data_IF_378724279751
#
_entry.id   IF_378724279751
#
_cell.length_a   1.000
_cell.length_b   1.000
_cell.length_c   1.000
_cell.angle_alpha   90.00
_cell.angle_beta   90.00
_cell.angle_gamma   90.00
#
_symmetry.space_group_name_H-M   'P 1'
#
loop_
_entity.id
_entity.type
_entity.pdbx_description
1 polymer ?
#
# COMPACT_ATOMS: atom_id res chain seq x y z
N UNK A 1 11.71 3.02 -7.09
CA UNK A 1 10.30 4.13 -6.48
C UNK A 1 11.33 4.81 -5.68
N UNK A 2 10.19 5.90 -6.10
CA UNK A 2 10.17 7.33 -5.86
C UNK A 2 10.28 7.59 -4.12
N UNK A 3 9.79 6.51 -3.29
CA UNK A 3 9.51 6.58 -1.94
C UNK A 3 11.17 5.73 -1.50
N UNK A 4 11.68 6.21 -0.99
CA UNK A 4 13.02 6.08 -0.11
C UNK A 4 12.45 5.06 1.58
N UNK A 5 13.04 3.66 1.83
CA UNK A 5 12.63 3.18 2.58
C UNK A 5 13.60 2.26 3.08
N UNK A 6 13.77 2.35 4.81
CA UNK A 6 14.67 1.63 5.53
C UNK A 6 14.19 0.35 5.75
N UNK A 7 15.07 -0.40 4.96
CA UNK A 7 14.49 -2.56 5.16
C UNK A 7 14.90 -2.67 6.67
N UNK A 8 13.60 -3.03 7.70
CA UNK A 8 13.80 -3.85 8.80
C UNK A 8 14.51 -5.22 8.97
N UNK A 9 15.45 -5.34 8.75
CA UNK A 9 16.10 -6.62 8.42
C UNK A 9 15.63 -7.02 10.60
N UNK A 10 14.94 -8.49 10.15
CA UNK A 10 14.42 -9.01 11.20
C UNK A 10 15.30 -10.31 11.04
N UNK A 11 15.77 -10.74 12.39
CA UNK A 11 16.33 -12.62 12.35
C UNK A 11 15.70 -13.85 11.31
N UNK A 12 14.38 -13.22 11.60
CA UNK A 12 13.42 -14.09 10.57
C UNK A 12 13.46 -13.93 8.62
N UNK A 13 14.11 -12.94 8.44
CA UNK A 13 13.51 -12.17 7.12
C UNK A 13 14.38 -12.80 6.16
N UNK A 14 15.45 -14.11 6.32
CA UNK A 14 16.06 -14.33 5.22
C UNK A 14 14.90 -15.12 4.42
N UNK A 15 14.05 -16.14 4.47
CA UNK A 15 13.07 -16.80 3.71
C UNK A 15 11.82 -15.67 3.51
N UNK A 16 11.34 -14.85 4.68
CA UNK A 16 11.18 -13.92 3.35
C UNK A 16 11.17 -12.78 2.30
N UNK A 17 12.58 -12.56 2.73
CA UNK A 17 13.88 -12.08 1.82
C UNK A 17 13.72 -13.25 0.75
N UNK A 18 13.70 -14.05 0.43
CA UNK A 18 14.34 -15.00 -0.99
C UNK A 18 12.89 -15.05 -1.57
N UNK A 19 11.56 -15.26 -0.56
CA UNK A 19 10.18 -15.32 -1.74
C UNK A 19 9.97 -13.83 -2.09
N UNK A 20 10.12 -12.70 -1.30
CA UNK A 20 10.12 -11.50 -2.32
C UNK A 20 11.20 -11.14 -3.03
N UNK A 21 12.72 -11.62 -3.21
CA UNK A 21 12.87 -11.27 -3.94
C UNK A 21 12.96 -12.36 -5.59
N UNK A 22 12.29 -13.81 -4.91
CA UNK A 22 11.90 -14.62 -6.52
C UNK A 22 10.78 -14.30 -7.05
N UNK A 23 9.75 -13.32 -6.01
CA UNK A 23 8.43 -13.11 -6.36
C UNK A 23 8.99 -11.85 -7.16
N UNK A 24 10.15 -10.85 -7.00
CA UNK A 24 10.44 -9.61 -7.67
C UNK A 24 10.74 -9.87 -8.79
N UNK A 25 11.79 -11.13 -9.02
CA UNK A 25 12.99 -11.75 -10.56
C UNK A 25 12.27 -11.38 -11.39
N UNK A 26 10.39 -12.12 -10.98
CA UNK A 26 10.07 -12.82 -12.75
C UNK A 26 8.73 -11.74 -13.01
N UNK A 27 8.81 -10.49 -12.29
CA UNK A 27 7.09 -9.76 -11.82
C UNK A 27 7.60 -7.78 -12.41
N UNK A 28 6.67 -7.62 -13.37
CA UNK A 28 7.07 -6.02 -13.93
C UNK A 28 6.48 -5.44 -12.93
N UNK A 29 7.47 -4.21 -12.48
CA UNK A 29 6.95 -3.29 -11.70
C UNK A 29 6.55 -2.09 -12.14
N UNK A 30 4.82 -2.19 -11.61
CA UNK A 30 3.89 -1.16 -12.22
C UNK A 30 4.15 0.12 -11.47
N UNK A 31 4.07 1.39 -11.57
CA UNK A 31 3.76 2.38 -10.68
C UNK A 31 1.86 2.65 -10.57
N UNK A 32 1.80 3.20 -9.29
CA UNK A 32 0.55 2.86 -9.01
C UNK A 32 -0.39 3.88 -9.72
N UNK A 33 -0.20 5.02 -10.24
CA UNK A 33 -0.62 5.97 -10.82
C UNK A 33 -1.17 5.45 -12.15
N UNK A 34 -0.27 4.49 -12.85
CA UNK A 34 -0.14 3.83 -14.48
C UNK A 34 -1.14 2.73 -14.48
N UNK A 35 -1.28 2.11 -13.37
CA UNK A 35 -2.18 0.99 -12.83
C UNK A 35 -3.53 0.87 -14.09
N UNK A 36 -4.55 1.69 -13.79
CA UNK A 36 -5.76 2.33 -14.74
C UNK A 36 -5.12 2.03 -15.89
N UNK A 37 -4.44 2.78 -16.36
CA UNK A 37 -4.18 2.87 -18.04
C UNK A 37 -3.38 1.59 -18.78
N UNK A 38 -3.03 0.03 -17.90
CA UNK A 38 -2.56 -0.45 -18.44
C UNK A 38 -3.70 -1.99 -17.93
N UNK A 39 -5.08 -1.54 -17.80
CA UNK A 39 -6.34 -2.52 -17.84
C UNK A 39 -6.51 -2.69 -18.97
N UNK A 40 -6.75 -4.08 -19.58
CA UNK A 40 -7.27 -4.36 -20.47
C UNK A 40 -8.63 -5.66 -20.01
N UNK A 41 -9.45 -4.91 -20.10
CA UNK A 41 -10.65 -5.30 -19.40
C UNK A 41 -10.73 -4.72 -17.65
N UNK A 42 -10.87 -6.08 -17.54
CA UNK A 42 -10.53 -5.61 -15.59
C UNK A 42 -9.09 -6.43 -14.86
N UNK A 43 -8.21 -6.58 -15.59
CA UNK A 43 -7.24 -7.15 -15.90
C UNK A 43 -5.96 -6.80 -16.08
N UNK A 44 -4.56 -6.83 -15.35
CA UNK A 44 -3.18 -6.60 -16.34
C UNK A 44 -2.72 -7.68 -16.46
N UNK A 45 -2.56 -7.94 -17.94
CA UNK A 45 -1.62 -9.17 -18.30
C UNK A 45 0.03 -9.95 -17.55
N UNK A 46 0.16 -10.65 -17.39
CA UNK A 46 1.58 -11.12 -16.88
C UNK A 46 1.79 -10.71 -15.34
N UNK A 47 2.57 -11.61 -14.69
CA UNK A 47 2.86 -11.19 -13.53
C UNK A 47 3.48 -9.63 -13.54
N UNK A 48 2.92 -8.78 -12.14
CA UNK A 48 2.68 -7.89 -12.13
C UNK A 48 2.87 -7.60 -10.47
N UNK A 49 3.77 -5.96 -10.13
CA UNK A 49 3.81 -6.06 -8.59
C UNK A 49 4.06 -4.23 -8.83
N UNK A 50 3.28 -4.01 -7.44
CA UNK A 50 3.62 -2.04 -7.16
C UNK A 50 3.39 -2.05 -5.85
N UNK A 51 4.42 -1.22 -4.99
CA UNK A 51 4.46 -0.89 -3.76
C UNK A 51 4.04 0.36 -3.49
N UNK A 52 3.71 0.91 -2.05
CA UNK A 52 3.28 1.78 -1.62
C UNK A 52 3.65 2.14 0.15
N UNK A 53 3.01 3.02 0.17
CA UNK A 53 3.13 3.48 1.95
C UNK A 53 1.33 3.35 2.39
N UNK A 54 1.66 2.70 3.04
CA UNK A 54 0.68 2.71 4.46
C UNK A 54 0.48 3.90 4.82
N UNK A 55 -0.68 4.96 4.39
CA UNK A 55 -0.59 5.80 4.66
C UNK A 55 -1.82 6.73 5.72
N UNK A 56 -3.18 5.59 5.97
CA UNK A 56 -4.30 5.62 6.32
C UNK A 56 -4.93 4.57 6.82
N UNK A 57 -5.41 4.39 7.74
CA UNK A 57 -6.17 2.68 8.17
C UNK A 57 -7.49 2.80 8.40
N UNK A 58 -8.12 2.26 7.77
CA UNK A 58 -10.16 2.46 8.12
C UNK A 58 -10.58 1.25 9.17
N UNK A 59 -11.06 1.39 10.19
CA UNK A 59 -11.70 0.15 11.18
C UNK A 59 -11.84 -0.96 10.10
N UNK A 60 -11.32 -2.18 10.54
CA UNK A 60 -11.91 -3.30 10.09
C UNK A 60 -13.69 -3.42 9.79
N UNK A 61 -14.16 -3.94 8.93
CA UNK A 61 -15.94 -4.18 7.93
C UNK A 61 -15.27 -5.90 8.11
N UNK A 62 -16.86 -6.00 7.63
CA UNK A 62 -17.75 -7.77 7.60
C UNK A 62 -18.27 -7.69 5.96
N UNK A 63 -17.21 -8.26 5.49
CA UNK A 63 -17.65 -8.43 3.75
C UNK A 63 -19.42 -8.85 3.93
N UNK A 64 -20.06 -8.78 2.78
CA UNK A 64 -21.45 -9.66 2.56
C UNK A 64 -21.52 -11.48 3.18
N UNK A 65 -20.18 -11.70 2.82
CA UNK A 65 -19.86 -13.10 3.31
C UNK A 65 -19.87 -13.80 4.56
N UNK A 66 -20.04 -12.38 5.67
CA UNK A 66 -19.45 -12.86 6.93
C UNK A 66 -17.82 -12.75 7.35
N UNK A 67 -17.05 -12.63 6.42
CA UNK A 67 -15.59 -12.19 6.67
C UNK A 67 -15.14 -10.93 6.98
N UNK A 68 -13.94 -11.06 8.03
CA UNK A 68 -13.67 -9.53 8.25
C UNK A 68 -12.54 -9.02 7.34
N UNK A 69 -12.57 -8.42 6.85
CA UNK A 69 -11.46 -7.28 5.79
C UNK A 69 -11.34 -6.06 6.74
N UNK A 70 -10.14 -5.44 6.11
CA UNK A 70 -9.71 -4.28 6.50
C UNK A 70 -9.48 -3.31 5.00
N UNK A 71 -9.85 -2.26 4.92
CA UNK A 71 -9.27 -0.72 4.29
C UNK A 71 -8.26 -0.06 4.58
N UNK A 72 -6.94 -0.05 4.00
CA UNK A 72 -6.17 0.63 3.98
C UNK A 72 -6.27 1.62 2.51
N UNK A 73 -5.52 2.96 2.84
CA UNK A 73 -5.01 3.84 1.86
C UNK A 73 -3.39 3.76 1.44
N UNK A 74 -3.39 3.07 0.34
CA UNK A 74 -1.83 3.12 -0.16
C UNK A 74 -1.18 4.08 -1.24
N UNK A 75 -0.15 4.68 -1.03
CA UNK A 75 0.47 5.88 -1.81
C UNK A 75 1.40 6.22 -1.77
N UNK A 76 2.52 6.46 -3.14
CA UNK A 76 3.94 6.97 -2.80
C UNK A 76 4.04 8.57 -2.58
N UNK A 77 3.48 8.95 -1.45
CA UNK A 77 3.26 10.38 -0.80
C UNK A 77 3.58 11.30 -1.99
N UNK A 78 4.01 11.05 -2.49
CA UNK A 78 4.06 12.70 -4.24
C UNK A 78 2.44 12.23 -4.99
N UNK A 79 1.98 10.73 -4.79
CA UNK A 79 1.28 10.96 -6.06
C UNK A 79 -0.09 10.85 -4.94
N UNK A 80 -1.17 10.41 -5.46
CA UNK A 80 -2.79 10.05 -5.01
C UNK A 80 -2.90 8.65 -4.81
N UNK A 81 -3.08 8.54 -3.47
CA UNK A 81 -3.26 8.04 -2.52
C UNK A 81 -4.76 6.48 -3.32
N UNK A 82 -4.23 5.58 -2.95
CA UNK A 82 -5.22 4.40 -3.64
C UNK A 82 -5.76 3.40 -2.83
N UNK A 83 -7.24 3.02 -2.40
CA UNK A 83 -7.48 2.40 -1.37
C UNK A 83 -7.15 0.58 -1.80
N UNK A 84 -6.64 0.18 -0.80
CA UNK A 84 -6.14 -1.46 -0.58
C UNK A 84 -7.21 -2.20 0.23
N UNK A 85 -7.95 -3.10 -0.27
CA UNK A 85 -8.35 -4.20 0.61
C UNK A 85 -7.89 -5.33 1.21
N UNK A 86 -7.64 -5.54 2.31
CA UNK A 86 -7.38 -7.10 2.50
C UNK A 86 -8.28 -7.71 3.08
N UNK A 87 -8.64 -8.99 2.13
CA UNK A 87 -8.98 -10.69 2.75
C UNK A 87 -8.42 -11.34 3.70
N UNK A 88 -8.62 -12.38 4.04
CA UNK A 88 -8.37 -13.45 4.20
C UNK A 88 -7.12 -13.34 4.86
N UNK A 89 -6.12 -14.38 4.34
CA UNK A 89 -4.68 -14.39 4.94
C UNK A 89 -3.84 -13.00 4.85
N UNK A 90 -4.64 -12.12 4.08
CA UNK A 90 -3.67 -10.60 3.80
C UNK A 90 -4.23 -9.61 4.69
N UNK A 91 -5.72 -10.24 5.49
CA UNK A 91 -6.31 -9.67 6.34
C UNK A 91 -5.64 -9.84 7.79
N UNK A 92 -5.63 -11.15 7.86
CA UNK A 92 -5.18 -11.97 9.19
C UNK A 92 -3.77 -11.64 10.16
N UNK A 93 -2.77 -11.48 8.71
CA UNK A 93 -1.77 -11.35 9.11
C UNK A 93 -1.05 -10.10 8.98
N UNK A 94 -1.87 -8.76 8.15
CA UNK A 94 -0.90 -7.31 8.19
C UNK A 94 -2.01 -6.39 8.75
N UNK A 95 -3.27 -6.55 9.06
CA UNK A 95 -4.30 -5.71 9.27
C UNK A 95 -4.18 -4.76 10.47
N UNK A 96 -3.38 -4.96 11.13
CA UNK A 96 -2.52 -4.70 12.88
C UNK A 96 -1.19 -3.72 12.19
N UNK A 97 -0.26 -3.57 10.90
CA UNK A 97 0.65 -2.82 10.77
C UNK A 97 0.50 -1.10 10.53
N UNK A 98 1.42 -0.72 11.05
CA UNK A 98 1.19 0.75 11.17
C UNK A 98 1.44 1.47 10.22
N UNK A 99 0.57 2.78 10.10
CA UNK A 99 0.94 3.81 9.08
C UNK A 99 2.72 3.98 8.83
N UNK A 100 2.88 4.65 7.43
CA UNK A 100 4.45 4.94 7.37
C UNK A 100 4.77 3.32 6.91
N UNK A 101 4.79 2.10 7.25
CA UNK A 101 4.93 1.13 6.74
C UNK A 101 4.98 0.92 4.94
N UNK A 102 6.22 0.22 4.51
CA UNK A 102 5.98 0.09 3.11
C UNK A 102 5.71 -1.39 2.40
N UNK A 103 4.92 -1.03 1.65
CA UNK A 103 4.28 -2.60 0.90
C UNK A 103 4.40 -2.91 -0.61
N UNK A 104 4.65 -3.77 -1.06
CA UNK A 104 4.71 -4.61 -2.17
C UNK A 104 3.61 -5.29 -1.90
N UNK A 105 2.64 -5.00 -3.32
CA UNK A 105 1.80 -6.03 -3.84
C UNK A 105 2.09 -6.65 -4.96
N UNK A 106 1.73 -7.99 -5.08
CA UNK A 106 1.93 -8.45 -6.22
C UNK A 106 0.24 -9.48 -7.02
N UNK A 107 0.32 -8.81 -8.11
CA UNK A 107 -0.48 -9.79 -9.13
C UNK A 107 -2.31 -9.41 -8.28
N UNK A 108 -2.54 -7.93 -7.41
CA UNK A 108 -3.50 -7.19 -7.08
C UNK A 108 -5.01 -7.43 -7.99
N UNK A 109 -6.23 -7.74 -7.44
CA UNK A 109 -6.63 -7.27 -8.08
C UNK A 109 -7.12 -6.31 -8.22
N UNK A 110 -7.59 -5.60 -9.56
CA UNK A 110 -7.88 -4.11 -9.66
C UNK A 110 -9.16 -3.85 -9.72
N UNK A 111 -9.82 -2.88 -8.98
CA UNK A 111 -11.36 -2.52 -9.67
C UNK A 111 -11.31 -1.19 -10.05
N UNK A 112 -11.88 -0.75 -11.11
CA UNK A 112 -12.56 0.54 -11.80
C UNK A 112 -13.49 1.15 -10.53
N UNK A 113 -13.35 2.25 -9.82
CA UNK A 113 -14.46 2.92 -9.13
C UNK A 113 -15.46 3.39 -10.62
N UNK A 114 -17.00 3.38 -9.71
CA UNK A 114 -17.83 3.15 -10.60
C UNK A 114 -17.90 4.75 -11.47
N UNK A 115 -16.93 5.99 -10.22
CA UNK A 115 -17.07 7.38 -11.15
C UNK A 115 -16.24 8.04 -10.68
N UNK A 116 -15.31 8.34 -12.10
CA UNK A 116 -14.62 9.09 -12.24
C UNK A 116 -12.92 8.23 -12.81
N UNK A 117 -11.66 8.79 -12.41
CA UNK A 117 -10.66 7.99 -12.99
C UNK A 117 -9.38 7.54 -11.67
N UNK A 118 -10.70 7.12 -10.64
CA UNK A 118 -10.27 6.16 -9.64
C UNK A 118 -10.37 4.90 -9.70
N UNK A 119 -9.35 4.20 -8.70
CA UNK A 119 -9.53 2.57 -8.77
C UNK A 119 -9.01 2.16 -7.06
N UNK A 120 -9.23 0.64 -6.55
CA UNK A 120 -8.68 0.24 -6.08
C UNK A 120 -8.45 -1.24 -6.02
N UNK A 121 -7.82 -1.74 -5.04
CA UNK A 121 -7.04 -2.68 -5.34
C UNK A 121 -7.14 -3.80 -4.27
N UNK A 122 -7.44 -4.98 -4.17
CA UNK A 122 -7.28 -6.19 -3.03
C UNK A 122 -6.77 -7.23 -3.20
N UNK A 123 -6.36 -7.37 -2.49
CA UNK A 123 -5.40 -8.75 -1.72
C UNK A 123 -6.07 -10.02 -0.82
N UNK A 124 -5.76 -10.83 -1.34
CA UNK A 124 -6.50 -12.29 -0.12
C UNK A 124 -5.55 -13.06 0.32
N UNK A 125 -4.30 -13.40 -0.54
CA UNK A 125 -3.13 -14.19 0.44
C UNK A 125 -2.45 -13.96 0.64
N UNK A 126 -1.41 -14.05 1.81
CA UNK A 126 -0.22 -14.10 2.02
C UNK A 126 1.09 -13.46 0.89
N UNK A 127 1.04 -14.48 -0.25
CA UNK A 127 1.84 -14.12 -1.00
C UNK A 127 1.73 -13.36 -1.73
N UNK A 128 0.61 -12.19 -2.13
CA UNK A 128 -0.16 -11.05 -2.56
C UNK A 128 0.30 -9.75 -2.04
N UNK A 129 1.02 -9.67 -0.93
CA UNK A 129 1.77 -8.27 -0.22
C UNK A 129 2.94 -9.09 0.38
N UNK A 130 3.85 -8.48 0.54
CA UNK A 130 5.18 -8.29 1.37
C UNK A 130 5.39 -7.18 2.33
N UNK A 131 5.58 -7.05 3.90
CA UNK A 131 6.58 -5.72 3.86
C UNK A 131 7.53 -5.73 3.50
N UNK A 132 7.77 -4.59 3.41
CA UNK A 132 9.18 -3.65 2.83
C UNK A 132 10.15 -3.27 3.88
N UNK A 133 9.39 -2.41 4.35
CA UNK A 133 10.49 -1.84 6.02
C UNK A 133 9.61 -0.38 5.99
N UNK A 134 10.19 0.62 6.70
CA UNK A 134 9.56 1.52 7.17
C UNK A 134 9.61 2.97 5.83
N UNK A 135 8.87 4.02 5.75
CA UNK A 135 9.30 5.20 4.68
C UNK A 135 9.90 6.16 5.57
N UNK A 136 11.11 6.36 5.32
CA UNK A 136 12.18 7.40 5.86
C UNK A 136 11.22 8.82 5.25
N UNK A 137 10.25 8.93 4.34
CA UNK A 137 9.83 10.13 4.06
C UNK A 137 8.51 10.08 4.06
N UNK A 138 8.08 9.33 5.26
CA UNK A 138 6.58 9.40 5.71
C UNK A 138 6.40 10.69 6.86
N UNK A 139 5.77 11.25 7.08
CA UNK A 139 5.62 12.09 7.90
C UNK A 139 3.93 12.91 8.36
N UNK A 140 3.60 13.04 9.50
CA UNK A 140 2.93 13.62 9.79
C UNK A 140 2.92 15.25 9.81
N UNK A 141 2.15 16.18 9.88
CA UNK A 141 2.20 17.58 9.84
C UNK A 141 1.93 17.98 11.13
N UNK A 142 2.62 18.85 11.71
CA UNK A 142 3.13 18.86 13.37
C UNK A 142 2.79 20.42 13.73
N UNK A 143 2.00 20.85 13.01
CA UNK A 143 1.07 22.18 13.13
C UNK A 143 -0.41 21.66 14.09
N UNK A 144 -0.92 22.42 14.57
CA UNK A 144 -2.00 22.79 15.34
C UNK A 144 -2.84 23.46 13.82
N UNK A 145 -4.07 22.68 14.23
CA UNK A 145 -5.15 23.79 13.58
C UNK A 145 -5.97 24.84 14.71
N UNK A 146 -6.50 25.17 13.66
CA UNK A 146 -6.65 26.81 14.45
C UNK A 146 -7.82 26.76 15.95
N UNK A 147 -8.33 25.14 16.21
CA UNK A 147 -9.30 25.07 17.15
C UNK A 147 -8.03 24.04 18.15
N UNK A 148 -6.79 24.35 17.67
CA UNK A 148 -5.76 23.58 18.60
C UNK A 148 -5.61 22.10 18.82
N UNK A 149 -6.47 21.06 17.51
CA UNK A 149 -6.57 20.39 17.38
C UNK A 149 -4.64 20.37 16.71
N UNK A 150 -4.28 18.62 16.71
CA UNK A 150 -2.90 18.16 15.93
C UNK A 150 -3.32 18.56 14.37
N UNK A 151 -2.58 18.75 13.52
CA UNK A 151 -2.81 18.12 12.33
C UNK A 151 -2.93 16.92 12.20
N UNK A 152 -3.70 16.33 11.52
CA UNK A 152 -3.06 14.24 10.73
C UNK A 152 -2.73 14.19 9.69
N UNK A 153 -2.75 15.77 8.81
CA UNK A 153 -2.36 15.62 7.53
C UNK A 153 -1.12 14.51 7.20
N UNK A 154 -0.77 13.61 6.27
CA UNK A 154 0.20 12.73 5.93
C UNK A 154 1.03 14.18 5.12
N UNK A 155 2.19 13.59 5.33
CA UNK A 155 3.44 14.76 4.35
C UNK A 155 4.90 14.07 3.77
N UNK A 156 5.54 14.22 3.08
CA UNK A 156 6.27 13.96 2.60
C UNK A 156 7.76 14.67 3.09
N UNK A 157 8.44 14.07 4.32
CA UNK A 157 9.25 14.32 4.99
C UNK A 157 11.03 15.09 3.81
N UNK A 158 10.71 14.75 2.50
CA UNK A 158 11.71 14.88 1.99
C UNK A 158 11.16 16.01 0.58
N UNK A 159 10.16 16.76 0.46
CA UNK A 159 9.54 17.67 -0.09
C UNK A 159 9.92 18.84 0.20
N UNK A 160 11.18 19.61 -0.53
CA UNK A 160 11.62 20.82 0.54
C UNK A 160 10.83 21.87 0.30
N UNK A 161 9.80 21.54 -0.19
CA UNK A 161 8.64 22.87 -0.44
C UNK A 161 7.84 22.95 1.24
N UNK A 162 7.71 22.04 2.01
CA UNK A 162 6.83 21.56 3.16
C UNK A 162 7.62 22.08 4.45
N UNK A 163 9.25 22.50 4.11
CA UNK A 163 10.00 23.22 5.32
C UNK A 163 10.14 24.57 5.82
#
# INVERSE_FOLDING_TARGET
MKCRFKKKLNKNSVEADIQISLNFAETRFIRMNVIRNLLVGDSISGSWATAGVLTEKLDPKVSSTGKKYCMWKLGCLDEKVTSLFLFGDAYSKNCNEAAGTVFALFNASVRKDNTGNGFSLSVYSSGQIAKMGTSVDYGICKAKRKDGVPCNMVINKYDPILL
#
